data_IF_011112269600
#
_entry.id   IF_011112269600
#
_cell.length_a   1.000
_cell.length_b   1.000
_cell.length_c   1.000
_cell.angle_alpha   90.00
_cell.angle_beta   90.00
_cell.angle_gamma   90.00
#
_symmetry.space_group_name_H-M   'P 1'
#
loop_
_entity.id
_entity.type
_entity.pdbx_description
1 polymer ?
#
# COMPACT_ATOMS: atom_id res chain seq x y z
N UNK A 1 13.38 1.73 3.15
CA UNK A 1 12.26 1.20 3.98
C UNK A 1 12.20 0.02 4.00
N UNK A 2 11.88 -0.83 5.03
CA UNK A 2 11.65 -2.80 4.32
C UNK A 2 9.98 -2.84 4.90
N UNK A 3 9.61 -2.85 3.36
CA UNK A 3 7.94 -2.81 3.85
C UNK A 3 7.57 -4.02 4.39
N UNK A 4 8.36 -5.27 4.19
CA UNK A 4 8.38 -6.14 4.95
C UNK A 4 8.26 -6.26 6.01
N UNK A 5 9.31 -5.78 6.81
CA UNK A 5 9.00 -5.15 8.38
C UNK A 5 8.28 -4.49 9.10
N UNK A 6 7.61 -3.37 7.96
CA UNK A 6 6.10 -2.68 8.24
C UNK A 6 5.17 -3.41 8.93
N UNK A 7 4.84 -4.89 7.36
CA UNK A 7 3.72 -5.42 7.35
C UNK A 7 4.19 -6.53 8.40
N UNK A 8 4.83 -7.04 8.73
CA UNK A 8 5.19 -7.81 10.11
C UNK A 8 5.17 -6.89 11.50
N UNK A 9 5.62 -5.86 11.53
CA UNK A 9 5.26 -4.63 12.74
C UNK A 9 3.92 -4.66 13.08
N UNK A 10 3.06 -4.66 11.93
CA UNK A 10 1.58 -4.36 12.33
C UNK A 10 1.17 -5.43 11.98
N UNK A 11 1.45 -6.67 12.36
CA UNK A 11 0.59 -7.89 12.01
C UNK A 11 -0.24 -7.96 11.09
N UNK A 12 -0.19 -7.36 9.88
CA UNK A 12 -0.51 -7.77 8.69
C UNK A 12 0.02 -8.85 7.45
N UNK A 13 -0.63 -9.88 6.96
CA UNK A 13 -0.13 -10.88 6.34
C UNK A 13 0.47 -10.14 4.98
N UNK A 14 2.16 -10.95 4.71
CA UNK A 14 2.41 -10.61 3.84
C UNK A 14 2.94 -11.98 2.77
N UNK A 15 2.53 -11.94 1.42
CA UNK A 15 2.49 -12.98 0.94
C UNK A 15 2.81 -12.56 -1.03
N UNK A 16 3.26 -13.20 -1.75
CA UNK A 16 3.53 -13.25 -3.37
C UNK A 16 2.17 -12.09 -3.92
N UNK A 17 1.56 -12.36 -3.39
CA UNK A 17 0.49 -10.67 -3.88
C UNK A 17 0.48 -9.60 -3.38
N UNK A 18 0.87 -9.72 -2.23
CA UNK A 18 1.59 -8.22 -1.54
C UNK A 18 2.71 -7.89 -2.59
N UNK A 19 3.74 -8.74 -2.80
CA UNK A 19 4.38 -8.60 -3.63
C UNK A 19 4.26 -8.03 -5.37
N UNK A 20 3.18 -8.57 -5.97
CA UNK A 20 2.49 -8.19 -7.22
C UNK A 20 2.29 -7.33 -7.09
N UNK A 21 1.29 -7.07 -6.32
CA UNK A 21 0.15 -5.83 -5.87
C UNK A 21 1.27 -4.53 -5.75
N UNK A 22 2.34 -4.97 -5.04
CA UNK A 22 3.50 -3.81 -4.11
C UNK A 22 4.09 -3.59 -5.69
N UNK A 23 4.50 -4.25 -6.36
CA UNK A 23 5.27 -4.18 -7.73
C UNK A 23 4.00 -3.70 -9.18
N UNK A 24 3.28 -3.88 -9.09
CA UNK A 24 2.27 -3.80 -10.39
C UNK A 24 1.25 -2.71 -10.30
N UNK A 25 1.04 -2.73 -9.09
CA UNK A 25 0.10 -1.30 -8.02
C UNK A 25 -1.08 -2.52 -8.36
N UNK A 26 -2.68 -1.83 -8.44
CA UNK A 26 -3.79 -2.19 -8.34
C UNK A 26 -4.72 -1.13 -9.02
N UNK A 27 -5.83 -1.76 -10.00
CA UNK A 27 -6.96 -0.73 -10.57
C UNK A 27 -7.87 -1.67 -10.54
N UNK A 28 -8.93 -1.12 -10.28
CA UNK A 28 -10.41 -1.56 -10.97
C UNK A 28 -11.20 -0.02 -11.03
N UNK A 29 -12.50 -0.60 -10.81
CA UNK A 29 -13.83 1.16 -11.27
C UNK A 29 -13.63 1.51 -9.68
N UNK A 30 -13.00 1.19 -8.92
CA UNK A 30 -13.31 1.94 -7.44
C UNK A 30 -12.07 2.26 -6.90
N UNK A 31 -10.93 1.48 -6.82
CA UNK A 31 -9.74 1.47 -5.99
C UNK A 31 -8.29 1.59 -7.37
N UNK A 32 -7.70 1.99 -6.86
CA UNK A 32 -5.79 2.60 -7.40
C UNK A 32 -5.10 2.61 -6.44
N UNK A 33 -3.98 2.14 -6.86
CA UNK A 33 -2.61 2.10 -6.45
C UNK A 33 -1.84 1.71 -7.32
N UNK A 34 -0.45 2.70 -7.06
CA UNK A 34 0.07 2.74 -8.06
C UNK A 34 1.65 1.59 -7.97
N UNK A 35 2.20 0.94 -8.53
CA UNK A 35 3.05 0.17 -8.36
C UNK A 35 4.03 0.78 -7.49
N UNK A 36 4.71 0.22 -6.20
CA UNK A 36 5.82 1.16 -5.42
C UNK A 36 6.98 0.00 -5.16
N UNK A 37 7.19 -0.83 -5.23
CA UNK A 37 8.08 -1.98 -5.61
C UNK A 37 8.87 -1.59 -6.69
N UNK A 38 10.22 -1.93 -6.99
CA UNK A 38 10.93 -2.16 -8.21
C UNK A 38 11.23 -3.38 -8.05
N UNK A 39 11.64 -3.83 -9.34
CA UNK A 39 12.32 -5.73 -9.84
C UNK A 39 13.27 -5.50 -8.61
N UNK A 40 14.21 -4.82 -8.74
CA UNK A 40 15.36 -5.28 -7.43
C UNK A 40 15.02 -5.66 -6.23
N UNK A 41 13.85 -5.32 -5.96
CA UNK A 41 13.41 -5.61 -4.70
C UNK A 41 12.97 -6.98 -4.47
N UNK A 42 11.60 -7.44 -6.05
CA UNK A 42 11.32 -8.53 -5.82
C UNK A 42 12.52 -9.64 -6.15
N UNK A 43 12.83 -9.39 -6.88
CA UNK A 43 14.07 -10.27 -6.89
C UNK A 43 15.04 -10.36 -5.66
N UNK A 44 15.47 -9.76 -4.55
CA UNK A 44 15.89 -9.87 -3.58
C UNK A 44 15.30 -10.53 -2.59
N UNK A 45 13.86 -10.35 -2.60
CA UNK A 45 12.79 -11.01 -2.19
C UNK A 45 12.83 -12.75 -1.81
N UNK A 46 12.73 -12.92 -3.65
CA UNK A 46 12.76 -13.95 -3.57
C UNK A 46 14.20 -14.97 -3.68
N UNK A 47 15.14 -14.31 -3.62
CA UNK A 47 15.99 -14.92 -3.14
C UNK A 47 16.33 -15.17 -2.23
N UNK A 48 15.83 -14.02 -1.01
CA UNK A 48 16.06 -14.64 0.47
C UNK A 48 15.15 -15.56 0.74
N UNK A 49 13.62 -15.81 0.16
CA UNK A 49 12.93 -16.59 0.08
C UNK A 49 13.22 -17.77 0.19
N UNK A 50 13.98 -18.00 -1.29
CA UNK A 50 14.23 -19.60 -1.46
C UNK A 50 15.66 -20.10 -0.60
N UNK A 51 16.69 -18.78 -0.67
CA UNK A 51 17.44 -19.45 0.74
C UNK A 51 17.09 -20.14 1.68
N UNK A 52 15.88 -19.66 2.13
CA UNK A 52 15.83 -19.84 3.56
C UNK A 52 14.36 -21.75 3.42
N UNK A 53 13.90 -21.70 2.22
CA UNK A 53 12.76 -22.60 1.87
C UNK A 53 13.49 -23.42 0.69
N UNK A 54 14.61 -23.99 1.54
CA UNK A 54 15.23 -25.12 -0.26
C UNK A 54 14.44 -26.49 -0.38
N UNK A 55 13.51 -26.74 -0.15
CA UNK A 55 12.21 -27.38 -0.42
C UNK A 55 10.73 -26.76 -1.05
N UNK A 56 11.41 -25.66 -1.54
CA UNK A 56 10.18 -25.27 -1.98
C UNK A 56 10.00 -26.19 -3.56
N UNK A 57 8.19 -26.51 -3.36
CA UNK A 57 8.16 -27.37 -4.59
C UNK A 57 7.11 -26.19 -5.94
N UNK A 58 6.74 -25.00 -6.17
CA UNK A 58 6.29 -24.07 -6.21
C UNK A 58 7.76 -23.93 -7.36
N UNK A 59 7.46 -24.47 -8.83
CA UNK A 59 8.59 -24.49 -9.94
C UNK A 59 8.35 -22.57 -10.48
N UNK A 60 7.68 -22.13 -10.24
CA UNK A 60 7.27 -20.63 -10.26
C UNK A 60 8.24 -19.63 -9.59
N UNK A 61 7.99 -19.78 -8.13
CA UNK A 61 9.24 -19.57 -7.55
C UNK A 61 10.92 -19.25 -7.73
N UNK A 62 11.02 -20.80 -8.00
CA UNK A 62 12.38 -20.81 -8.92
C UNK A 62 12.64 -20.54 -10.34
N UNK A 63 11.86 -20.36 -10.99
CA UNK A 63 11.92 -19.32 -12.51
C UNK A 63 11.96 -18.29 -11.98
N UNK A 64 10.92 -17.40 -11.08
CA UNK A 64 11.60 -16.27 -10.87
C UNK A 64 13.00 -16.00 -10.07
N UNK A 65 13.54 -16.61 -9.27
CA UNK A 65 14.80 -16.86 -8.78
C UNK A 65 15.64 -16.78 -9.90
N UNK A 66 15.58 -17.03 -10.99
CA UNK A 66 16.43 -17.39 -11.78
C UNK A 66 16.45 -16.47 -12.86
N UNK A 67 15.60 -15.60 -13.08
CA UNK A 67 15.88 -14.64 -13.99
C UNK A 67 17.14 -13.18 -14.03
N UNK A 68 17.45 -13.14 -14.49
CA UNK A 68 18.92 -12.53 -14.50
C UNK A 68 18.44 -10.72 -15.33
N UNK A 69 19.59 -9.67 -14.45
CA UNK A 69 19.15 -8.40 -15.23
C UNK A 69 19.65 -8.16 -16.68
N UNK A 70 19.22 -7.74 -17.41
CA UNK A 70 17.79 -6.75 -17.38
C UNK A 70 16.18 -7.69 -16.75
N UNK A 71 15.98 -7.48 -15.87
CA UNK A 71 14.65 -8.12 -15.81
C UNK A 71 13.50 -7.84 -17.05
N UNK A 72 12.91 -8.81 -17.43
CA UNK A 72 11.37 -8.69 -18.05
C UNK A 72 10.60 -8.58 -17.16
N UNK A 73 9.70 -7.41 -17.14
CA UNK A 73 8.64 -7.21 -16.74
C UNK A 73 7.34 -7.82 -17.03
N UNK A 74 6.85 -8.36 -18.00
CA UNK A 74 5.86 -8.99 -17.85
C UNK A 74 6.43 -10.83 -17.47
N UNK A 75 7.41 -11.03 -18.01
CA UNK A 75 7.74 -12.36 -17.31
C UNK A 75 7.85 -12.14 -15.94
N UNK A 76 8.52 -11.46 -14.71
CA UNK A 76 8.04 -11.35 -13.49
C UNK A 76 6.38 -11.10 -12.98
N UNK A 77 5.50 -10.72 -13.61
CA UNK A 77 4.52 -10.26 -13.88
C UNK A 77 3.34 -11.71 -13.40
N UNK A 78 4.10 -12.42 -14.91
CA UNK A 78 3.47 -13.56 -15.43
C UNK A 78 4.04 -14.69 -14.33
N UNK A 79 5.02 -14.55 -13.41
CA UNK A 79 5.43 -15.77 -12.73
C UNK A 79 4.64 -15.61 -11.29
N UNK A 80 4.38 -14.03 -10.95
CA UNK A 80 4.26 -13.93 -10.00
C UNK A 80 2.40 -14.11 -10.02
N UNK A 81 1.97 -13.82 -10.89
CA UNK A 81 0.55 -14.47 -10.91
C UNK A 81 0.11 -15.62 -11.45
N UNK A 82 1.32 -16.53 -11.05
CA UNK A 82 1.30 -18.23 -12.17
C UNK A 82 1.32 -18.56 -9.99
N UNK A 83 2.22 -17.77 -9.09
CA UNK A 83 2.85 -18.26 -8.11
C UNK A 83 1.47 -17.90 -6.53
N UNK A 84 0.70 -17.34 -7.44
CA UNK A 84 -1.02 -17.33 -7.05
C UNK A 84 -1.98 -16.85 -7.04
N UNK A 85 -2.92 -18.06 -7.45
CA UNK A 85 -3.98 -17.93 -7.97
C UNK A 85 -5.60 -17.23 -7.81
N UNK A 86 -5.11 -16.24 -7.63
CA UNK A 86 -6.68 -15.34 -7.63
C UNK A 86 -6.32 -14.11 -7.76
N UNK A 87 -7.24 -13.29 -8.53
CA UNK A 87 -7.53 -11.39 -8.43
C UNK A 87 -8.34 -11.32 -7.34
N UNK A 88 -8.93 -11.83 -6.16
CA UNK A 88 -9.77 -11.45 -5.20
C UNK A 88 -8.58 -11.43 -4.46
N UNK A 89 -7.60 -11.98 -3.70
CA UNK A 89 -6.31 -11.70 -3.60
C UNK A 89 -5.65 -10.59 -3.77
N UNK A 90 -5.86 -9.75 -5.01
CA UNK A 90 -5.20 -8.89 -4.97
C UNK A 90 -5.62 -7.43 -4.11
N UNK A 91 -7.38 -7.85 -4.73
CA UNK A 91 -8.02 -6.42 -3.76
C UNK A 91 -7.79 -6.65 -2.46
N UNK A 92 -7.36 -7.99 -1.55
CA UNK A 92 -6.93 -7.87 -0.39
C UNK A 92 -5.75 -7.47 -0.16
N UNK A 93 -4.80 -7.53 -1.05
CA UNK A 93 -3.34 -7.05 -0.91
C UNK A 93 -3.70 -5.45 -1.38
N UNK A 94 -4.22 -5.21 -2.16
CA UNK A 94 -4.39 -3.71 -2.16
C UNK A 94 -5.13 -2.91 -0.93
N UNK A 95 -5.73 -3.59 -0.11
CA UNK A 95 -6.46 -3.19 1.23
C UNK A 95 -5.06 -3.21 2.13
N UNK A 96 -4.23 -3.85 2.49
CA UNK A 96 -3.22 -4.16 3.27
C UNK A 96 -2.07 -2.92 2.87
N UNK A 97 -1.48 -2.96 1.41
CA UNK A 97 -1.14 -2.16 0.98
C UNK A 97 -1.82 -0.77 1.40
N UNK A 98 -2.64 -0.59 1.21
CA UNK A 98 -3.39 0.59 1.25
C UNK A 98 -3.23 1.58 2.98
N UNK A 99 -3.76 0.28 4.02
CA UNK A 99 -3.18 0.39 5.72
C UNK A 99 -2.02 0.91 6.39
N UNK A 100 -0.80 -0.28 5.38
CA UNK A 100 0.34 0.24 5.20
C UNK A 100 0.64 2.18 5.43
N UNK A 101 0.61 1.81 4.12
CA UNK A 101 0.79 3.42 3.80
C UNK A 101 -0.07 4.57 4.41
N UNK A 102 -0.99 4.39 4.68
CA UNK A 102 -2.38 5.34 5.51
C UNK A 102 -1.45 5.89 6.87
N UNK A 103 -1.14 4.45 7.66
CA UNK A 103 0.25 3.92 8.74
C UNK A 103 1.05 5.28 8.57
N UNK A 104 2.07 4.57 7.37
CA UNK A 104 3.00 5.30 7.62
C UNK A 104 2.91 6.96 7.13
N UNK A 105 1.65 7.44 6.54
CA UNK A 105 1.49 8.46 6.60
C UNK A 105 1.33 9.48 7.46
N UNK A 106 0.48 8.65 8.55
CA UNK A 106 0.40 9.45 9.99
C UNK A 106 1.48 9.71 10.86
N UNK A 107 2.53 8.79 10.60
CA UNK A 107 3.78 8.88 10.84
C UNK A 107 5.05 9.96 10.43
N UNK A 108 4.61 9.93 9.30
CA UNK A 108 5.34 11.27 8.17
C UNK A 108 4.98 12.77 8.61
N UNK A 109 3.78 12.43 9.08
CA UNK A 109 3.05 14.25 9.04
C UNK A 109 3.44 14.90 10.96
N UNK A 110 3.83 13.70 11.18
CA UNK A 110 3.69 14.11 13.23
C UNK A 110 4.51 14.96 13.19
N UNK A 111 5.55 15.30 12.48
CA UNK A 111 6.66 16.48 12.79
C UNK A 111 6.50 17.73 11.76
N UNK A 112 5.39 17.74 11.29
CA UNK A 112 5.02 18.91 9.94
C UNK A 112 4.29 19.22 10.74
N UNK A 113 4.29 20.98 10.24
CA UNK A 113 2.99 22.20 10.56
C UNK A 113 1.93 21.77 9.85
N UNK A 114 0.55 22.63 10.43
CA UNK A 114 -0.95 21.73 10.14
C UNK A 114 -1.28 22.53 8.54
N UNK A 115 -0.60 23.11 8.06
CA UNK A 115 -0.46 23.47 6.70
C UNK A 115 -0.20 22.30 5.95
N UNK A 116 1.24 21.87 5.93
CA UNK A 116 1.93 20.90 5.35
C UNK A 116 1.44 19.66 5.81
N UNK A 117 1.08 18.97 6.77
CA UNK A 117 0.62 17.90 6.95
C UNK A 117 -0.89 17.73 6.29
N UNK A 118 -1.89 18.94 6.05
CA UNK A 118 -2.80 18.93 5.24
C UNK A 118 -2.79 18.15 3.91
N UNK A 119 -2.03 19.28 3.28
CA UNK A 119 -1.91 19.17 2.14
C UNK A 119 -1.28 17.79 1.54
N UNK A 120 -0.39 17.18 2.48
CA UNK A 120 0.42 15.90 1.69
C UNK A 120 -0.49 14.78 2.20
N UNK A 121 -1.60 15.17 3.02
CA UNK A 121 -2.75 13.84 3.07
C UNK A 121 -4.15 14.48 2.08
N UNK A 122 -3.75 15.18 1.66
CA UNK A 122 -4.56 15.59 0.23
C UNK A 122 -4.09 15.48 -0.69
N UNK A 123 -3.08 14.68 -0.63
CA UNK A 123 -1.69 15.00 -2.20
C UNK A 123 -1.84 13.55 -2.03
N UNK A 124 -1.73 12.63 -0.69
CA UNK A 124 -1.62 11.05 -0.57
C UNK A 124 -3.16 10.47 -1.25
N UNK A 125 -4.11 11.25 -0.83
CA UNK A 125 -5.43 10.75 -1.33
C UNK A 125 -6.27 10.59 -3.43
N UNK A 126 -5.58 11.68 -3.15
CA UNK A 126 -5.42 11.82 -4.94
C UNK A 126 -4.52 11.27 -5.57
N UNK A 127 -3.69 10.57 -5.08
CA UNK A 127 -2.51 9.60 -5.68
C UNK A 127 -3.47 8.35 -6.06
N UNK A 128 -4.55 8.27 -5.09
CA UNK A 128 -5.36 6.59 -4.73
C UNK A 128 -6.49 7.33 -5.58
N UNK A 129 -6.79 7.96 -6.27
CA UNK A 129 -7.37 8.85 -7.06
C UNK A 129 -8.57 9.14 -6.01
N UNK A 130 -8.82 9.17 -5.04
CA UNK A 130 -9.64 9.86 -3.78
C UNK A 130 -11.09 8.63 -3.67
N UNK A 131 -10.49 7.56 -3.61
CA UNK A 131 -11.40 6.21 -2.82
C UNK A 131 -12.73 6.63 -2.50
N UNK A 132 -13.74 6.07 -2.72
CA UNK A 132 -15.07 6.61 -1.93
C UNK A 132 -15.37 6.23 -0.18
N UNK A 133 -14.32 5.31 -0.04
CA UNK A 133 -14.19 5.01 1.46
C UNK A 133 -13.05 5.80 1.97
N UNK A 134 -12.04 6.89 1.45
CA UNK A 134 -11.52 7.44 2.34
C UNK A 134 -11.68 8.11 3.70
N UNK A 135 -10.69 8.29 4.51
CA UNK A 135 -11.18 9.40 6.11
C UNK A 135 -11.13 10.78 5.85
N UNK A 136 -11.23 10.90 4.67
CA UNK A 136 -10.95 12.63 4.04
C UNK A 136 -11.47 13.44 3.06
N UNK A 137 -11.79 14.22 3.55
CA UNK A 137 -12.69 15.44 2.66
C UNK A 137 -12.31 16.72 2.13
N UNK A 138 -11.86 16.77 1.15
CA UNK A 138 -11.21 18.24 0.27
C UNK A 138 -12.09 19.19 1.08
N UNK A 139 -11.07 20.46 0.78
CA UNK A 139 -12.09 21.67 0.88
C UNK A 139 -12.62 21.85 -0.29
N UNK A 140 -13.70 22.30 -0.22
CA UNK A 140 -14.62 22.89 -1.23
C UNK A 140 -15.13 21.97 -1.53
N UNK A 141 -15.42 19.98 -1.56
CA UNK A 141 -16.44 19.64 -1.93
C UNK A 141 -16.89 19.14 -0.55
N UNK A 142 -18.35 18.90 -0.88
CA UNK A 142 -19.42 18.79 0.00
C UNK A 142 -19.22 19.27 1.47
N UNK A 143 -18.46 20.09 1.97
CA UNK A 143 -18.36 21.19 2.77
C UNK A 143 -18.24 23.04 2.29
N UNK A 144 -18.29 23.58 3.36
CA UNK A 144 -18.24 24.95 2.74
C UNK A 144 -16.99 25.55 4.03
N UNK A 145 -16.59 24.50 4.13
CA UNK A 145 -14.76 25.38 4.89
C UNK A 145 -14.55 26.03 4.10
N UNK A 146 -14.39 27.44 4.57
CA UNK A 146 -13.13 28.27 3.70
C UNK A 146 -11.73 27.57 3.86
N UNK A 147 -10.70 28.70 3.48
CA UNK A 147 -9.22 28.07 3.40
C UNK A 147 -8.67 28.24 5.31
N UNK A 148 -9.31 29.67 6.03
CA UNK A 148 -9.01 29.97 7.13
C UNK A 148 -9.08 29.14 7.81
N UNK A 149 -10.87 27.93 8.14
CA UNK A 149 -11.17 27.06 8.79
C UNK A 149 -10.39 25.67 8.22
N UNK A 150 -10.08 25.76 6.64
CA UNK A 150 -9.50 24.27 7.04
C UNK A 150 -8.45 23.73 6.96
N UNK A 151 -7.16 25.35 6.99
CA UNK A 151 -5.95 24.91 7.68
C UNK A 151 -5.87 25.36 8.53
N UNK A 152 -6.16 24.64 9.95
CA UNK A 152 -5.88 24.74 11.19
C UNK A 152 -5.28 23.69 11.82
N UNK A 153 -5.30 23.57 13.27
CA UNK A 153 -4.39 22.39 14.26
C UNK A 153 -5.85 22.11 14.55
N UNK A 154 -6.63 22.45 14.82
CA UNK A 154 -8.04 21.68 15.19
C UNK A 154 -8.75 20.52 14.04
N UNK A 155 -9.21 21.36 12.39
CA UNK A 155 -8.58 20.51 11.42
C UNK A 155 -7.90 19.49 11.52
N UNK A 156 -6.66 19.69 11.38
CA UNK A 156 -5.85 18.49 11.35
C UNK A 156 -5.86 17.69 12.50
N UNK A 157 -6.25 17.97 13.77
CA UNK A 157 -6.45 17.06 15.16
C UNK A 157 -7.55 16.29 14.62
N UNK A 158 -8.59 16.75 13.71
CA UNK A 158 -9.95 16.24 13.91
C UNK A 158 -9.31 14.86 12.50
N UNK A 159 -8.87 15.18 11.32
CA UNK A 159 -8.39 14.48 10.10
C UNK A 159 -7.77 13.43 10.76
N UNK A 160 -6.48 13.73 11.82
CA UNK A 160 -5.93 12.19 12.09
C UNK A 160 -6.45 11.64 13.00
N UNK A 161 -7.78 12.01 13.65
CA UNK A 161 -8.81 10.88 14.54
C UNK A 161 -9.77 10.40 13.63
N UNK A 162 -10.06 10.92 12.49
CA UNK A 162 -11.00 10.16 11.69
C UNK A 162 -9.92 9.02 10.58
N UNK A 163 -8.65 9.50 9.86
CA UNK A 163 -7.86 8.26 10.07
C UNK A 163 -7.77 7.25 10.99
N UNK A 164 -7.11 7.38 11.91
CA UNK A 164 -6.96 6.60 12.80
C UNK A 164 -7.95 5.38 13.19
N UNK A 165 -9.31 6.20 13.63
CA UNK A 165 -10.43 5.21 13.56
C UNK A 165 -10.70 4.34 12.54
N UNK A 166 -10.41 5.09 11.15
CA UNK A 166 -10.52 4.53 9.89
C UNK A 166 -9.20 2.97 10.16
N UNK A 167 -8.60 2.87 10.17
CA UNK A 167 -6.97 2.38 10.52
C UNK A 167 -7.70 1.20 11.20
N UNK A 168 -8.34 1.42 12.21
CA UNK A 168 -8.68 0.26 13.02
C UNK A 168 -10.12 -0.68 12.99
N UNK A 169 -11.06 0.54 11.94
CA UNK A 169 -11.91 -0.38 11.56
C UNK A 169 -11.21 -1.55 10.29
N UNK A 170 -10.93 -0.76 9.43
CA UNK A 170 -10.00 -1.68 8.44
C UNK A 170 -9.05 -2.66 8.54
N UNK A 171 -8.92 -2.74 10.10
CA UNK A 171 -7.67 -3.50 10.28
C UNK A 171 -8.70 -4.66 10.42
N UNK A 172 -9.95 -4.47 10.82
CA UNK A 172 -10.40 -5.94 11.22
C UNK A 172 -10.71 -6.83 9.83
N UNK A 173 -10.85 -6.21 8.66
CA UNK A 173 -11.22 -7.11 7.72
C UNK A 173 -10.32 -7.31 6.63
N UNK A 174 -9.03 -7.45 7.09
CA UNK A 174 -7.33 -7.35 6.79
C UNK A 174 -7.11 -8.92 6.83
N UNK A 175 -7.62 -9.72 7.59
CA UNK A 175 -7.45 -11.29 8.23
C UNK A 175 -7.36 -12.28 6.73
#
# INVERSE_FOLDING_TARGET
MNCVDEFKKNNIPFSWNEIKVGRFGYSDNEFYLQGILDDEFVMKYTLDYLSKNENEENSYVWELGSLFSPYDENEIYKLLDLIEDSNEKDLMSYYRWRWILVNNLLKKILDKDYVNALLEISEFWLDFKSPFDMPYQYQGVENKLTPQEFYTEEHLSKVISDHRRWLEDEKENLK
#
